data_IF_336986465221
#
_entry.id   IF_336986465221
#
_cell.length_a   1.000
_cell.length_b   1.000
_cell.length_c   1.000
_cell.angle_alpha   90.00
_cell.angle_beta   90.00
_cell.angle_gamma   90.00
#
_symmetry.space_group_name_H-M   'P 1'
#
loop_
_entity.id
_entity.type
_entity.pdbx_description
1 polymer ?
#
# COMPACT_ATOMS: atom_id res chain seq x y z
N UNK A 1 6.99 33.95 17.12
CA UNK A 1 5.65 33.01 16.55
C UNK A 1 4.90 33.18 15.67
N UNK A 2 4.63 34.19 15.00
CA UNK A 2 3.73 34.19 13.68
C UNK A 2 4.31 33.69 12.59
N UNK A 3 5.63 33.35 11.88
CA UNK A 3 6.39 32.19 11.31
C UNK A 3 6.15 30.66 11.50
N UNK A 4 5.63 30.41 12.53
CA UNK A 4 5.64 28.89 12.78
C UNK A 4 3.83 28.28 12.68
N UNK A 5 3.13 29.06 13.40
CA UNK A 5 1.75 29.32 12.77
C UNK A 5 1.22 29.10 11.26
N UNK A 6 1.95 30.16 10.53
CA UNK A 6 2.28 30.55 9.21
C UNK A 6 2.08 29.34 8.41
N UNK A 7 3.47 28.56 9.29
CA UNK A 7 3.81 27.24 8.26
C UNK A 7 3.05 26.54 8.72
N UNK A 8 2.79 26.19 9.17
CA UNK A 8 0.95 25.15 10.19
C UNK A 8 0.32 25.45 9.16
N UNK A 9 -0.36 26.37 9.01
CA UNK A 9 -1.56 26.78 8.62
C UNK A 9 -1.47 26.41 7.08
N UNK A 10 -0.70 26.58 6.41
CA UNK A 10 -0.01 26.44 4.95
C UNK A 10 0.32 25.02 4.61
N UNK A 11 0.95 24.24 6.01
CA UNK A 11 1.05 22.52 5.20
C UNK A 11 -0.16 21.80 5.25
N UNK A 12 -0.82 22.44 6.72
CA UNK A 12 -2.19 21.76 7.01
C UNK A 12 -3.49 22.22 5.99
N UNK A 13 -3.16 23.60 4.94
CA UNK A 13 -3.49 23.73 3.90
C UNK A 13 -3.33 22.34 2.67
N UNK A 14 -1.74 22.62 2.64
CA UNK A 14 -1.41 21.90 1.31
C UNK A 14 -2.16 19.91 1.84
N UNK A 15 -2.38 19.73 2.60
CA UNK A 15 -2.47 18.09 3.49
C UNK A 15 -4.26 18.60 2.79
N UNK A 16 -4.98 19.18 3.36
CA UNK A 16 -6.35 19.33 3.21
C UNK A 16 -6.70 19.20 1.37
N UNK A 17 -6.16 20.06 0.86
CA UNK A 17 -6.25 20.17 -0.68
C UNK A 17 -5.93 19.18 -1.52
N UNK A 18 -4.37 18.45 -1.35
CA UNK A 18 -4.40 16.80 -1.68
C UNK A 18 -5.34 16.06 -0.78
N UNK A 19 -5.73 15.80 0.34
CA UNK A 19 -6.77 14.81 0.68
C UNK A 19 -8.38 15.02 -0.18
N UNK A 20 -8.28 16.51 -0.78
CA UNK A 20 -9.46 16.82 -1.95
C UNK A 20 -9.50 16.33 -2.75
N UNK A 21 -8.46 16.65 -3.53
CA UNK A 21 -7.85 16.42 -4.30
C UNK A 21 -7.85 14.61 -5.00
N UNK A 22 -6.89 13.42 -3.75
CA UNK A 22 -7.40 12.27 -4.22
C UNK A 22 -8.84 12.18 -4.18
N UNK A 23 -9.56 12.41 -3.21
CA UNK A 23 -10.98 11.90 -2.87
C UNK A 23 -11.86 11.99 -4.09
N UNK A 24 -11.37 13.25 -4.78
CA UNK A 24 -12.40 13.44 -6.13
C UNK A 24 -11.81 12.37 -7.29
N UNK A 25 -10.31 12.52 -7.54
CA UNK A 25 -9.88 11.19 -8.71
C UNK A 25 -10.41 9.90 -8.13
N UNK A 26 -10.20 9.36 -6.83
CA UNK A 26 -10.93 8.08 -6.43
C UNK A 26 -12.50 8.24 -6.62
N UNK A 27 -13.12 8.92 -6.46
CA UNK A 27 -14.47 8.65 -6.97
C UNK A 27 -14.88 8.87 -8.20
N UNK A 28 -14.01 10.16 -9.12
CA UNK A 28 -14.22 9.73 -10.38
C UNK A 28 -13.39 7.89 -10.66
N UNK A 29 -12.67 7.58 -10.07
CA UNK A 29 -11.78 6.98 -10.62
C UNK A 29 -13.01 5.53 -10.66
N UNK A 30 -13.48 5.37 -9.64
CA UNK A 30 -14.51 4.07 -9.09
C UNK A 30 -15.52 4.10 -10.06
N UNK A 31 -15.91 5.29 -10.75
CA UNK A 31 -17.44 5.59 -11.61
C UNK A 31 -16.87 5.16 -12.74
N UNK A 32 -15.59 5.54 -13.19
CA UNK A 32 -14.74 4.87 -14.60
C UNK A 32 -14.82 3.45 -14.61
N UNK A 33 -14.08 2.90 -13.49
CA UNK A 33 -13.83 1.36 -13.32
C UNK A 33 -15.48 0.82 -13.63
N UNK A 34 -16.73 1.05 -12.85
CA UNK A 34 -17.96 0.53 -12.81
C UNK A 34 -17.96 0.62 -13.86
N UNK A 35 -18.26 1.56 -14.93
CA UNK A 35 -18.86 1.95 -15.75
C UNK A 35 -17.95 0.82 -17.08
N UNK A 36 -16.73 0.65 -17.18
CA UNK A 36 -15.53 -0.07 -17.38
C UNK A 36 -16.22 -1.45 -17.01
N UNK A 37 -15.95 -2.10 -16.12
CA UNK A 37 -16.21 -3.53 -15.73
C UNK A 37 -17.85 -3.87 -15.82
N UNK A 38 -18.91 -3.14 -15.54
CA UNK A 38 -20.07 -3.35 -15.38
C UNK A 38 -20.10 -4.06 -13.76
N UNK A 39 -21.07 -4.12 -12.66
CA UNK A 39 -21.24 -4.42 -11.89
C UNK A 39 -21.08 -5.97 -11.13
N UNK A 40 -21.15 -7.25 -12.09
CA UNK A 40 -20.24 -8.16 -11.40
C UNK A 40 -19.07 -8.22 -11.60
N UNK A 41 -18.00 -8.07 -12.56
CA UNK A 41 -16.97 -7.48 -12.68
C UNK A 41 -16.31 -6.96 -11.48
N UNK A 42 -16.95 -5.66 -11.42
CA UNK A 42 -16.31 -4.55 -10.22
C UNK A 42 -16.92 -4.95 -9.03
N UNK A 43 -17.80 -6.28 -8.39
CA UNK A 43 -18.26 -6.76 -7.39
C UNK A 43 -16.99 -7.75 -7.07
N UNK A 44 -16.18 -8.45 -8.22
CA UNK A 44 -15.38 -9.21 -7.90
C UNK A 44 -13.65 -8.56 -7.82
N UNK A 45 -13.72 -7.24 -8.69
CA UNK A 45 -13.16 -6.68 -8.02
C UNK A 45 -12.67 -6.46 -6.49
N UNK A 46 -14.00 -5.93 -6.19
CA UNK A 46 -13.73 -5.25 -4.69
C UNK A 46 -13.73 -6.22 -3.42
N UNK A 47 -14.22 -7.49 -3.98
CA UNK A 47 -14.09 -8.45 -3.00
C UNK A 47 -12.81 -9.07 -2.80
N UNK A 48 -11.89 -9.17 -3.65
CA UNK A 48 -10.26 -9.33 -4.22
C UNK A 48 -9.79 -8.66 -3.43
N UNK A 49 -9.88 -7.24 -3.87
CA UNK A 49 -9.16 -5.90 -3.57
C UNK A 49 -9.13 -5.99 -2.20
N UNK A 50 -10.96 -5.90 -1.40
CA UNK A 50 -10.86 -5.75 -0.07
C UNK A 50 -10.24 -6.92 0.87
N UNK A 51 -10.28 -7.92 0.32
CA UNK A 51 -9.65 -9.16 0.83
C UNK A 51 -7.71 -8.98 1.47
N UNK A 52 -7.29 -8.19 0.27
CA UNK A 52 -5.90 -7.76 -0.04
C UNK A 52 -5.40 -6.65 0.63
N UNK A 53 -6.45 -5.95 1.31
CA UNK A 53 -6.31 -4.52 1.44
C UNK A 53 -5.99 -4.96 3.48
N UNK A 54 -7.16 -5.78 3.74
CA UNK A 54 -7.07 -6.34 5.19
C UNK A 54 -5.27 -6.37 5.59
N UNK A 55 -4.38 -6.77 4.66
CA UNK A 55 -3.04 -6.90 5.23
C UNK A 55 -2.36 -5.33 5.19
N UNK A 56 -2.83 -4.05 5.11
CA UNK A 56 -2.53 -2.59 5.03
C UNK A 56 -2.51 -2.36 5.94
N UNK A 57 -2.68 -3.27 7.44
CA UNK A 57 -2.42 -2.88 8.85
C UNK A 57 -1.28 -3.04 9.12
N UNK A 58 -0.49 -4.65 8.12
CA UNK A 58 0.53 -4.70 9.08
C UNK A 58 1.49 -3.96 8.00
N UNK A 59 1.43 -3.48 6.75
CA UNK A 59 2.09 -2.36 6.56
C UNK A 59 2.10 -0.96 7.00
N UNK A 60 1.41 -0.42 7.60
CA UNK A 60 1.05 0.60 7.95
C UNK A 60 2.13 0.49 9.53
N UNK A 61 2.31 -0.87 10.10
CA UNK A 61 2.93 -0.75 11.49
C UNK A 61 4.27 -1.04 11.08
N UNK A 62 4.80 -1.68 9.89
CA UNK A 62 6.01 -1.69 9.40
C UNK A 62 6.32 -0.52 9.42
N UNK A 63 5.67 -0.07 8.47
CA UNK A 63 6.37 1.97 7.91
C UNK A 63 6.46 2.38 9.33
N UNK A 64 5.61 2.44 10.22
CA UNK A 64 5.62 3.08 11.76
C UNK A 64 7.09 3.12 12.18
N UNK A 65 7.47 1.40 11.83
CA UNK A 65 8.24 0.95 12.94
C UNK A 65 9.83 1.76 12.26
N UNK A 66 9.74 1.42 10.83
CA UNK A 66 11.16 1.67 10.00
C UNK A 66 11.39 3.31 10.03
N UNK A 67 10.02 4.23 10.06
CA UNK A 67 10.18 5.82 10.29
C UNK A 67 11.14 5.92 11.76
N UNK A 68 10.39 4.96 12.75
CA UNK A 68 11.36 6.02 14.21
C UNK A 68 12.66 5.24 14.27
N UNK A 69 13.25 4.27 13.75
CA UNK A 69 14.58 4.02 13.58
C UNK A 69 15.45 4.91 12.58
N UNK A 70 14.54 5.28 11.43
CA UNK A 70 15.06 6.30 10.38
C UNK A 70 15.30 7.60 11.12
N UNK A 71 14.48 8.09 11.95
CA UNK A 71 14.30 9.74 12.91
C UNK A 71 15.38 9.14 13.81
N UNK A 72 15.42 8.31 14.70
CA UNK A 72 16.62 8.64 15.48
C UNK A 72 17.80 8.16 14.86
N UNK A 73 18.38 7.83 13.60
CA UNK A 73 19.51 7.99 13.23
C UNK A 73 19.60 9.14 12.25
N UNK A 74 18.58 10.01 11.79
CA UNK A 74 19.31 11.22 11.90
C UNK A 74 19.64 12.25 12.40
N UNK A 75 18.73 12.04 13.87
CA UNK A 75 18.82 12.80 15.26
C UNK A 75 20.18 12.82 15.44
N UNK A 76 20.76 11.57 15.44
CA UNK A 76 22.04 11.27 15.64
C UNK A 76 23.66 11.93 14.50
N UNK A 77 23.06 12.04 13.58
CA UNK A 77 23.99 12.52 13.05
C UNK A 77 25.16 11.67 12.05
N UNK A 78 24.79 10.13 12.70
CA UNK A 78 25.53 9.04 11.71
C UNK A 78 25.14 8.62 10.57
N UNK A 79 25.64 8.88 9.41
CA UNK A 79 25.57 8.82 8.52
C UNK A 79 25.50 7.23 7.94
N UNK A 80 26.22 6.41 8.64
CA UNK A 80 26.60 4.98 8.61
C UNK A 80 25.53 4.07 9.33
N UNK A 81 25.16 4.55 10.89
CA UNK A 81 23.98 4.28 11.29
C UNK A 81 22.65 4.05 10.22
N UNK A 82 22.58 5.23 9.76
CA UNK A 82 21.40 5.57 8.72
C UNK A 82 21.36 4.53 7.58
N UNK A 83 22.76 4.30 7.03
CA UNK A 83 22.82 3.22 5.72
C UNK A 83 22.36 2.46 6.37
N UNK A 84 23.06 1.65 7.13
CA UNK A 84 22.80 0.23 8.23
C UNK A 84 21.61 0.06 7.93
N UNK A 85 20.62 0.91 8.92
CA UNK A 85 18.98 0.83 9.17
C UNK A 85 18.36 0.56 7.75
N UNK A 86 18.75 1.40 6.95
CA UNK A 86 18.03 1.46 5.77
C UNK A 86 18.13 0.18 4.64
N UNK A 87 19.38 -0.21 4.48
CA UNK A 87 19.33 -1.36 3.98
C UNK A 87 19.51 -2.48 4.71
N UNK A 88 19.14 -2.65 6.37
CA UNK A 88 18.32 -3.89 7.36
C UNK A 88 16.90 -3.72 6.64
N UNK A 89 16.55 -2.83 6.48
CA UNK A 89 14.89 -2.59 6.69
C UNK A 89 14.73 -3.06 5.27
N UNK A 90 15.25 -2.61 3.95
CA UNK A 90 15.60 -2.94 2.62
C UNK A 90 15.31 -4.57 2.40
N UNK A 91 15.89 -4.94 3.15
CA UNK A 91 16.37 -6.80 3.29
C UNK A 91 15.05 -7.54 3.66
N UNK A 92 14.52 -6.58 5.21
CA UNK A 92 13.45 -7.26 5.89
C UNK A 92 12.37 -6.70 4.87
N UNK A 93 12.30 -6.01 4.21
CA UNK A 93 11.07 -5.97 3.19
C UNK A 93 10.53 -6.28 2.45
N UNK A 94 12.13 -6.59 1.54
CA UNK A 94 11.45 -8.14 0.63
C UNK A 94 11.44 -9.11 0.79
N UNK A 95 11.63 -10.01 1.58
CA UNK A 95 11.58 -10.91 2.38
C UNK A 95 10.16 -10.90 3.01
N UNK A 96 9.68 -9.97 3.83
CA UNK A 96 8.09 -10.30 3.89
C UNK A 96 7.69 -9.61 2.51
N UNK A 97 7.70 -8.88 2.07
CA UNK A 97 7.02 -9.09 0.79
C UNK A 97 6.95 -10.06 -0.33
N UNK A 98 7.99 -11.19 0.07
CA UNK A 98 8.82 -12.55 -1.17
C UNK A 98 7.45 -13.42 0.34
N UNK A 99 7.45 -13.82 1.31
CA UNK A 99 6.57 -14.33 2.04
C UNK A 99 4.74 -13.56 2.12
N UNK A 100 5.10 -12.91 1.87
CA UNK A 100 3.45 -12.17 1.69
C UNK A 100 2.82 -12.67 0.19
N UNK A 101 3.95 -12.38 -0.52
CA UNK A 101 3.25 -12.83 -1.91
C UNK A 101 2.68 -14.51 -2.02
N UNK A 102 3.75 -15.19 -2.05
CA UNK A 102 4.03 -17.11 -1.71
C UNK A 102 2.51 -17.37 -0.84
N UNK A 103 2.17 -16.34 0.43
CA UNK A 103 1.21 -16.78 0.96
C UNK A 103 -0.20 -16.14 0.35
N UNK A 104 -0.67 -15.39 -0.56
CA UNK A 104 -1.33 -14.66 -1.34
C UNK A 104 -1.33 -15.62 -2.58
N UNK A 105 -0.54 -16.55 -3.48
CA UNK A 105 -0.37 -16.71 -4.11
C UNK A 105 -0.61 -18.69 -3.62
N UNK A 106 -0.75 -18.90 -2.54
CA UNK A 106 -1.48 -20.44 -2.01
C UNK A 106 -2.75 -19.74 -1.78
N UNK A 107 -3.32 -18.87 -1.13
CA UNK A 107 -4.19 -18.54 -0.66
C UNK A 107 -5.46 -18.60 -1.58
N UNK A 108 -4.92 -17.48 -2.76
CA UNK A 108 -5.60 -17.94 -3.75
C UNK A 108 -5.52 -18.71 -4.61
N UNK A 109 -5.19 -19.82 -4.80
CA UNK A 109 -5.84 -21.49 -4.59
C UNK A 109 -6.74 -21.97 -4.02
N UNK A 110 -7.07 -21.80 -2.77
CA UNK A 110 -8.22 -21.72 -2.47
C UNK A 110 -9.34 -21.32 -2.14
N UNK A 111 -8.91 -19.68 -2.47
CA UNK A 111 -9.82 -18.91 -2.98
C UNK A 111 -10.96 -19.08 -4.00
N UNK A 112 -10.66 -19.49 -5.29
CA UNK A 112 -11.00 -19.64 -6.84
C UNK A 112 -11.37 -21.01 -6.86
N UNK A 113 -10.82 -22.06 -6.15
CA UNK A 113 -11.28 -23.23 -5.95
C UNK A 113 -12.71 -23.92 -5.27
N UNK A 114 -12.94 -23.19 -4.06
CA UNK A 114 -14.07 -23.16 -3.02
C UNK A 114 -14.46 -22.15 -2.40
N UNK A 115 -13.74 -21.00 -2.21
CA UNK A 115 -14.68 -19.96 -1.04
C UNK A 115 -15.55 -19.30 -2.23
N UNK A 116 -14.58 -18.34 -3.48
CA UNK A 116 -15.22 -17.75 -4.39
C UNK A 116 -16.18 -18.58 -5.27
N UNK A 117 -17.74 -17.81 -5.25
CA UNK A 117 -18.42 -18.46 -6.68
C UNK A 117 -18.30 -17.31 -7.26
N UNK A 118 -17.70 -17.50 -8.31
CA UNK A 118 -17.04 -16.65 -9.70
C UNK A 118 -17.45 -17.38 -10.77
N UNK A 119 -18.84 -16.68 -11.66
CA UNK A 119 -18.94 -17.51 -12.69
C UNK A 119 -17.78 -17.94 -13.82
N UNK A 120 -17.94 -18.98 -14.52
CA UNK A 120 -16.80 -19.90 -15.16
C UNK A 120 -16.02 -18.85 -16.34
N UNK A 121 -16.91 -17.91 -16.46
CA UNK A 121 -16.51 -17.56 -17.57
C UNK A 121 -15.55 -15.94 -17.44
N UNK A 122 -15.97 -15.91 -15.69
CA UNK A 122 -15.20 -14.72 -15.10
C UNK A 122 -14.13 -15.42 -14.69
N UNK A 123 -13.58 -16.25 -14.47
CA UNK A 123 -12.60 -17.25 -13.08
C UNK A 123 -11.19 -16.47 -14.05
N UNK A 124 -10.93 -16.61 -15.16
CA UNK A 124 -9.73 -16.25 -15.90
C UNK A 124 -8.94 -14.41 -15.70
N UNK A 125 -10.63 -13.67 -15.69
CA UNK A 125 -10.35 -12.30 -15.38
C UNK A 125 -10.45 -11.95 -14.20
N UNK A 126 -10.63 -12.66 -13.27
CA UNK A 126 -10.38 -12.32 -11.71
C UNK A 126 -9.29 -12.75 -11.21
N UNK A 127 -8.43 -13.63 -12.13
CA UNK A 127 -6.97 -14.46 -11.36
C UNK A 127 -6.02 -13.30 -12.39
N UNK A 128 -6.50 -12.31 -13.04
CA UNK A 128 -5.26 -11.39 -13.79
C UNK A 128 -5.16 -10.04 -12.95
N UNK A 129 -6.50 -10.12 -12.37
CA UNK A 129 -6.87 -8.73 -11.38
C UNK A 129 -6.71 -9.48 -10.10
N UNK A 130 -6.32 -10.62 -9.48
CA UNK A 130 -5.73 -11.23 -8.52
C UNK A 130 -4.25 -10.95 -8.75
N UNK A 131 -3.85 -11.04 -9.37
CA UNK A 131 -2.51 -11.87 -9.93
C UNK A 131 -1.55 -9.79 -9.80
N UNK A 132 -2.51 -9.22 -10.80
CA UNK A 132 -2.20 -7.77 -10.39
C UNK A 132 -2.25 -7.13 -8.63
N UNK A 133 -3.14 -7.40 -8.04
CA UNK A 133 -3.23 -6.83 -7.02
C UNK A 133 -2.26 -7.62 -6.12
N UNK A 134 -1.84 -8.37 -6.15
CA UNK A 134 -0.57 -9.79 -5.56
C UNK A 134 0.91 -8.49 -5.95
N UNK A 135 0.89 -8.68 -7.16
CA UNK A 135 2.02 -7.41 -7.98
C UNK A 135 2.27 -6.15 -7.31
N UNK A 136 1.25 -5.50 -7.06
CA UNK A 136 0.96 -3.81 -6.06
C UNK A 136 0.97 -4.14 -5.14
N UNK A 137 0.97 -5.26 -4.11
CA UNK A 137 1.42 -5.26 -2.79
C UNK A 137 2.55 -5.61 -2.46
N UNK A 138 3.15 -6.66 -3.18
CA UNK A 138 4.64 -6.53 -3.18
C UNK A 138 5.53 -5.48 -3.43
N UNK A 139 5.27 -4.54 -4.39
CA UNK A 139 5.86 -3.00 -4.46
C UNK A 139 5.53 -2.47 -3.44
N UNK A 140 4.18 -2.00 -2.88
CA UNK A 140 3.91 -1.30 -1.94
C UNK A 140 4.88 -1.78 -0.62
N UNK A 141 4.99 -2.86 -0.23
CA UNK A 141 6.26 -3.05 0.61
C UNK A 141 7.45 -2.65 0.81
N UNK A 142 7.94 -3.04 -0.70
CA UNK A 142 9.07 -2.76 -0.62
C UNK A 142 9.83 -1.28 -0.84
N UNK A 143 8.35 -0.44 -0.93
CA UNK A 143 8.67 1.51 -0.76
C UNK A 143 8.62 1.82 0.80
N UNK A 144 8.04 1.05 1.13
CA UNK A 144 8.19 1.54 2.95
C UNK A 144 9.46 2.02 3.37
N UNK A 145 10.57 1.41 2.98
CA UNK A 145 11.87 1.79 3.64
C UNK A 145 12.16 3.28 2.78
N UNK A 146 11.89 3.48 1.55
CA UNK A 146 11.92 4.49 0.65
C UNK A 146 10.85 5.79 1.83
N UNK A 147 9.49 5.33 1.88
CA UNK A 147 8.89 6.24 2.48
C UNK A 147 9.17 6.90 3.86
N UNK A 148 9.62 5.95 4.76
CA UNK A 148 10.65 5.97 6.02
C UNK A 148 11.37 7.09 6.12
N UNK A 149 12.14 7.11 5.45
CA UNK A 149 13.76 7.96 4.58
C UNK A 149 12.67 9.66 4.54
N UNK A 150 11.85 9.55 3.76
CA UNK A 150 11.38 10.49 3.12
C UNK A 150 10.82 11.62 4.05
N UNK A 151 10.13 10.98 5.00
CA UNK A 151 8.98 11.31 6.43
C UNK A 151 9.95 11.41 7.61
N UNK A 152 11.33 10.92 7.67
CA UNK A 152 12.01 11.33 8.51
C UNK A 152 13.18 12.48 8.35
N UNK A 153 13.22 13.30 7.55
CA UNK A 153 13.57 14.51 6.79
C UNK A 153 12.12 15.58 7.46
#
# INVERSE_FOLDING_TARGET
>A
MSSTANRVVKNTGFLYAQMGITMFISLYTTRVILNALGAIDFGIFNIIGGAISMLGFLNAAMASATQRFMSYSEGSGDTKIKKKIFNTSLILHLIIATIASVLLIIGGYFFFNGILNIPTDRISAAQVVYGSIIASTFFTIITVPYDAVINAH
#
